data_IF_869399986842
#
_entry.id   IF_869399986842
#
_cell.length_a   1.000
_cell.length_b   1.000
_cell.length_c   1.000
_cell.angle_alpha   90.00
_cell.angle_beta   90.00
_cell.angle_gamma   90.00
#
_symmetry.space_group_name_H-M   'P 1'
#
loop_
_entity.id
_entity.type
_entity.pdbx_description
1 polymer ?
#
# COMPACT_ATOMS: atom_id res chain seq x y z
N UNK A 1 1.13 -29.93 -6.45
CA UNK A 1 0.06 -28.45 -5.59
C UNK A 1 1.62 -27.29 -5.67
N UNK A 2 2.85 -27.18 -6.37
CA UNK A 2 3.51 -26.12 -5.94
C UNK A 2 3.04 -25.50 -7.82
N UNK A 3 2.82 -25.96 -8.44
CA UNK A 3 2.76 -25.41 -9.95
C UNK A 3 1.16 -24.27 -9.82
N UNK A 4 0.47 -24.70 -9.13
CA UNK A 4 -0.99 -23.63 -8.90
C UNK A 4 -0.41 -22.41 -8.85
N UNK A 5 0.15 -21.96 -7.18
CA UNK A 5 0.78 -20.73 -7.05
C UNK A 5 1.82 -20.22 -8.26
N UNK A 6 2.34 -21.01 -8.45
CA UNK A 6 3.65 -20.10 -9.47
C UNK A 6 2.84 -19.70 -10.47
N UNK A 7 1.70 -20.19 -11.51
CA UNK A 7 0.70 -19.76 -12.20
C UNK A 7 0.00 -18.35 -11.78
N UNK A 8 -1.00 -18.60 -11.40
CA UNK A 8 -1.26 -17.58 -10.52
C UNK A 8 -0.73 -16.54 -10.38
N UNK A 9 0.77 -16.36 -9.65
CA UNK A 9 1.71 -15.36 -9.66
C UNK A 9 1.81 -14.65 -11.02
N UNK A 10 1.93 -15.41 -11.82
CA UNK A 10 2.76 -15.09 -13.65
C UNK A 10 1.57 -14.54 -13.93
N UNK A 11 -0.01 -14.79 -13.65
CA UNK A 11 -1.04 -14.39 -14.81
C UNK A 11 -1.11 -12.99 -13.80
N UNK A 12 -1.66 -12.91 -12.58
CA UNK A 12 -1.35 -11.46 -11.83
C UNK A 12 -0.57 -10.44 -12.53
N UNK A 13 0.86 -11.00 -12.26
CA UNK A 13 1.79 -10.18 -12.47
C UNK A 13 1.28 -9.68 -14.36
N UNK A 14 1.72 -10.54 -15.05
CA UNK A 14 0.70 -10.31 -16.67
C UNK A 14 0.17 -8.89 -16.40
N UNK A 15 -0.94 -9.94 -15.84
CA UNK A 15 -1.95 -8.77 -15.90
C UNK A 15 -2.14 -6.95 -15.28
N UNK A 16 -1.31 -6.89 -14.60
CA UNK A 16 -1.12 -6.04 -14.18
C UNK A 16 -0.18 -5.03 -15.26
N UNK A 17 1.16 -6.23 -15.36
CA UNK A 17 2.10 -5.08 -16.68
C UNK A 17 1.07 -4.31 -17.75
N UNK A 18 -0.13 -5.54 -18.40
CA UNK A 18 -0.80 -4.64 -19.00
C UNK A 18 -1.42 -3.41 -18.79
N UNK A 19 -1.80 -3.56 -17.32
CA UNK A 19 -2.58 -2.00 -17.17
C UNK A 19 -1.86 -0.33 -16.91
N UNK A 20 -1.63 -0.03 -18.00
CA UNK A 20 -0.75 1.09 -18.22
C UNK A 20 -1.03 2.33 -17.83
N UNK A 21 -2.53 2.32 -17.50
CA UNK A 21 -3.15 3.84 -16.93
C UNK A 21 -3.57 3.75 -15.40
N UNK A 22 -3.14 2.76 -15.09
CA UNK A 22 -3.20 2.60 -13.23
C UNK A 22 -2.73 3.06 -12.25
N UNK A 23 -3.51 3.99 -11.98
CA UNK A 23 -2.93 5.14 -11.11
C UNK A 23 -3.19 5.11 -9.71
N UNK A 24 -4.54 4.60 -9.30
CA UNK A 24 -4.53 3.71 -7.86
C UNK A 24 -4.98 2.06 -7.47
N UNK A 25 -4.65 1.78 -6.28
CA UNK A 25 -4.91 0.19 -5.96
C UNK A 25 -5.72 0.00 -4.84
N UNK A 26 -6.54 -0.52 -4.44
CA UNK A 26 -7.04 -0.66 -3.06
C UNK A 26 -7.44 -2.28 -3.08
N UNK A 27 -8.14 -2.00 -1.70
CA UNK A 27 -8.40 -3.62 -1.67
C UNK A 27 -7.79 -4.63 -0.93
N UNK A 28 -6.93 -4.75 -0.32
CA UNK A 28 -6.25 -5.63 0.42
C UNK A 28 -6.69 -6.41 1.33
N UNK A 29 -7.01 -7.26 0.98
CA UNK A 29 -7.81 -8.12 2.30
C UNK A 29 -6.48 -9.45 2.50
N UNK A 30 -6.18 -9.29 3.48
CA UNK A 30 -5.50 -11.17 4.29
C UNK A 30 -4.33 -11.57 3.23
N UNK A 31 -3.72 -10.10 2.68
CA UNK A 31 -2.93 -9.44 1.67
C UNK A 31 -1.79 -10.81 2.34
N UNK A 32 -0.96 -11.92 1.64
CA UNK A 32 0.63 -12.62 1.56
C UNK A 32 1.65 -11.75 0.87
N UNK A 33 2.38 -11.24 1.60
CA UNK A 33 3.65 -10.52 0.92
C UNK A 33 4.01 -10.99 -0.09
N UNK A 34 4.79 -12.27 -0.04
CA UNK A 34 4.71 -12.87 -1.23
C UNK A 34 4.31 -12.48 -2.73
N UNK A 35 2.93 -11.69 -2.76
CA UNK A 35 2.80 -11.58 -3.80
C UNK A 35 2.41 -9.94 -4.05
N UNK A 36 3.12 -9.18 -3.38
CA UNK A 36 3.19 -8.27 -3.57
C UNK A 36 4.60 -7.58 -4.76
N UNK A 37 5.19 -8.59 -5.22
CA UNK A 37 6.03 -8.42 -6.48
C UNK A 37 5.24 -8.29 -7.99
N UNK A 38 3.56 -8.93 -7.71
CA UNK A 38 2.78 -9.24 -8.74
C UNK A 38 2.42 -7.34 -9.33
N UNK A 39 2.63 -6.52 -8.13
CA UNK A 39 2.43 -5.15 -8.44
C UNK A 39 3.43 -4.45 -8.75
N UNK A 40 4.80 -4.83 -8.93
CA UNK A 40 5.71 -4.40 -9.27
C UNK A 40 5.16 -3.87 -10.47
N UNK A 41 4.97 -3.79 -11.82
CA UNK A 41 5.17 -3.81 -12.70
C UNK A 41 4.65 -2.25 -13.05
N UNK A 42 3.24 -2.03 -11.87
CA UNK A 42 2.70 -0.50 -12.08
C UNK A 42 3.16 0.24 -11.11
N UNK A 43 4.27 -0.26 -10.01
CA UNK A 43 4.62 0.78 -8.90
C UNK A 43 5.12 2.02 -9.35
N UNK A 44 5.34 2.36 -10.05
CA UNK A 44 6.29 3.39 -10.77
C UNK A 44 4.61 4.78 -11.54
N UNK A 45 3.78 3.75 -11.56
CA UNK A 45 2.92 4.79 -12.20
C UNK A 45 1.28 5.02 -11.39
N UNK A 46 1.43 4.37 -9.66
CA UNK A 46 0.93 4.35 -8.83
C UNK A 46 0.82 5.68 -8.08
N UNK A 47 -0.29 6.50 -8.10
CA UNK A 47 -0.33 7.82 -7.09
C UNK A 47 -1.28 7.64 -5.89
N UNK A 48 -2.18 6.52 -6.36
CA UNK A 48 -2.61 5.96 -4.80
C UNK A 48 -2.50 4.93 -4.30
N UNK A 49 -2.75 4.77 -3.29
CA UNK A 49 -2.49 3.22 -2.63
C UNK A 49 -3.41 3.39 -1.46
N UNK A 50 -4.22 1.94 -1.18
CA UNK A 50 -4.82 2.33 -0.36
C UNK A 50 -4.73 1.06 0.60
N UNK A 51 -4.20 0.49 1.73
CA UNK A 51 -3.68 -0.67 2.44
C UNK A 51 -4.31 -0.60 4.09
N UNK A 52 -5.95 0.37 3.50
CA UNK A 52 -7.01 0.71 5.06
C UNK A 52 -7.43 -1.19 5.67
N UNK A 53 -7.51 -1.88 5.01
CA UNK A 53 -7.97 -3.45 5.20
C UNK A 53 -7.03 -4.09 5.25
N UNK A 54 -5.36 -3.58 5.23
CA UNK A 54 -4.62 -4.61 4.77
C UNK A 54 -3.18 -4.62 6.40
N UNK A 55 -3.28 -6.36 6.73
CA UNK A 55 -2.52 -6.92 8.00
C UNK A 55 -0.94 -7.03 7.58
N UNK A 56 -0.14 -5.63 7.49
CA UNK A 56 0.63 -5.98 6.65
C UNK A 56 2.07 -6.35 7.69
N UNK A 57 2.68 -6.33 7.58
CA UNK A 57 4.22 -6.01 8.54
C UNK A 57 4.81 -4.75 8.72
N UNK A 58 5.85 -3.99 8.94
CA UNK A 58 6.71 -3.15 8.95
C UNK A 58 7.19 -3.38 7.69
N UNK A 59 8.40 -4.03 7.91
CA UNK A 59 9.35 -4.46 7.08
C UNK A 59 8.61 -4.52 5.45
N UNK A 60 7.84 -5.18 5.21
CA UNK A 60 7.23 -5.41 3.51
C UNK A 60 6.18 -4.25 3.25
N UNK A 61 5.59 -3.62 4.02
CA UNK A 61 5.19 -2.32 3.86
C UNK A 61 6.41 -1.33 3.13
N UNK A 62 7.15 -1.36 3.68
CA UNK A 62 8.64 -0.49 3.37
C UNK A 62 8.85 -0.90 1.90
N UNK A 63 9.00 -2.53 1.69
CA UNK A 63 9.27 -2.85 0.20
C UNK A 63 8.57 -2.50 -0.58
N UNK A 64 6.99 -2.38 -0.45
CA UNK A 64 6.00 -2.35 -1.12
C UNK A 64 6.02 -0.46 -1.43
N UNK A 65 6.13 0.15 -0.73
CA UNK A 65 5.67 1.77 -0.64
C UNK A 65 7.53 1.99 -1.17
N UNK A 66 8.22 1.77 -0.80
CA UNK A 66 9.83 2.03 -1.04
C UNK A 66 9.89 1.98 -2.51
N UNK A 67 9.20 1.30 -3.52
CA UNK A 67 9.13 1.31 -5.13
C UNK A 67 8.15 2.26 -5.76
N UNK A 68 7.03 2.50 -4.64
CA UNK A 68 6.31 3.89 -5.35
C UNK A 68 6.40 5.23 -5.21
N UNK A 69 7.41 6.00 -6.29
CA UNK A 69 8.45 7.36 -6.06
C UNK A 69 7.17 8.31 -6.89
N UNK A 70 6.08 7.79 -7.62
CA UNK A 70 5.09 8.91 -7.37
C UNK A 70 3.90 8.77 -6.90
N UNK A 71 3.48 7.86 -5.53
CA UNK A 71 2.61 8.24 -4.75
C UNK A 71 2.51 9.45 -4.31
N UNK A 72 0.92 9.94 -4.72
CA UNK A 72 0.42 11.32 -3.31
C UNK A 72 -0.37 10.98 -2.46
N UNK A 73 -1.21 10.03 -2.82
CA UNK A 73 -1.97 9.50 -1.41
C UNK A 73 -1.58 7.80 -0.97
N UNK A 74 -1.94 7.98 0.62
CA UNK A 74 -1.30 6.89 1.23
C UNK A 74 -2.71 6.28 2.32
N UNK A 75 -3.49 5.46 1.72
CA UNK A 75 -4.25 5.34 3.13
C UNK A 75 -3.86 4.21 3.82
N UNK A 76 -3.83 4.10 5.07
CA UNK A 76 -3.27 2.72 5.51
C UNK A 76 -4.32 2.35 7.32
N UNK A 77 -4.02 0.93 7.89
CA UNK A 77 -4.63 1.06 8.87
C UNK A 77 -4.16 1.65 10.03
N UNK A 78 -4.82 1.87 11.26
CA UNK A 78 -4.27 2.20 12.68
C UNK A 78 -2.72 1.86 12.38
N UNK A 79 -3.02 0.31 13.06
CA UNK A 79 -1.97 -0.47 13.26
C UNK A 79 -0.34 -0.01 12.51
N UNK A 80 -0.66 0.09 10.92
CA UNK A 80 0.65 0.62 10.36
C UNK A 80 0.60 1.72 10.82
N UNK A 81 0.21 2.95 11.02
CA UNK A 81 0.08 4.48 11.14
C UNK A 81 1.68 5.03 12.06
N UNK A 82 1.84 3.84 13.21
CA UNK A 82 2.55 4.65 14.00
C UNK A 82 4.22 4.74 13.24
N UNK A 83 4.33 3.28 12.29
CA UNK A 83 5.85 3.08 12.28
C UNK A 83 5.64 3.52 10.51
N UNK A 84 4.42 3.72 9.77
CA UNK A 84 4.52 4.47 8.62
C UNK A 84 4.60 5.89 8.52
N UNK A 85 4.06 6.81 9.84
CA UNK A 85 4.88 8.05 10.11
C UNK A 85 6.13 8.63 10.11
N UNK A 86 6.78 8.04 10.67
CA UNK A 86 8.63 7.83 11.01
C UNK A 86 9.37 8.01 9.98
N UNK A 87 8.68 6.76 8.87
CA UNK A 87 9.79 7.20 7.68
C UNK A 87 8.89 7.73 5.96
N UNK A 88 7.47 7.83 6.07
CA UNK A 88 7.13 8.58 5.29
C UNK A 88 8.15 10.05 4.65
N UNK A 89 8.68 10.47 5.02
CA UNK A 89 9.65 11.18 4.49
C UNK A 89 10.54 11.23 3.85
N UNK A 90 11.21 10.14 4.10
CA UNK A 90 12.52 9.46 3.28
C UNK A 90 11.58 8.25 2.08
N UNK A 91 10.52 7.73 2.26
CA UNK A 91 10.08 7.02 1.15
C UNK A 91 9.41 7.48 0.02
N UNK A 92 9.12 8.92 0.24
CA UNK A 92 7.73 9.58 -0.62
C UNK A 92 8.06 10.98 -1.59
N UNK A 93 8.98 11.06 -1.88
CA UNK A 93 9.63 12.86 -2.36
C UNK A 93 8.14 13.62 -2.97
N UNK A 94 7.24 12.96 -3.36
CA UNK A 94 5.83 13.88 -3.77
C UNK A 94 4.75 13.58 -3.43
N UNK A 95 4.71 13.09 -2.04
CA UNK A 95 3.47 12.87 -1.15
C UNK A 95 2.64 14.26 -0.48
N UNK A 96 1.29 14.06 -1.00
CA UNK A 96 0.43 15.05 -0.71
C UNK A 96 -0.28 14.92 0.30
N UNK A 97 -0.91 13.53 1.08
CA UNK A 97 -2.08 13.52 1.24
C UNK A 97 -2.10 12.15 2.19
N UNK A 98 -1.82 12.13 3.36
CA UNK A 98 -2.08 10.96 3.80
C UNK A 98 -3.63 10.75 4.98
N UNK A 99 -4.07 9.88 4.18
CA UNK A 99 -5.70 9.44 5.02
C UNK A 99 -5.70 8.26 5.95
N UNK A 100 -6.60 8.82 7.08
CA UNK A 100 -6.70 8.00 8.10
C UNK A 100 -8.34 7.89 8.10
N UNK A 101 -9.01 6.77 8.12
CA UNK A 101 -10.05 6.73 7.98
C UNK A 101 -10.85 7.29 9.43
N UNK A 102 -9.75 7.36 10.74
CA UNK A 102 -10.00 7.25 12.21
C UNK A 102 -9.33 9.06 12.62
N UNK A 103 -8.76 9.40 11.79
CA UNK A 103 -8.49 11.03 12.43
C UNK A 103 -9.09 11.71 12.97
N UNK A 104 -10.28 11.86 12.62
CA UNK A 104 -11.40 12.32 12.88
C UNK A 104 -11.64 11.90 14.54
N UNK A 105 -11.97 11.33 14.65
CA UNK A 105 -12.29 9.81 15.90
C UNK A 105 -11.48 9.88 17.44
N UNK A 106 -9.99 9.91 16.83
CA UNK A 106 -9.20 10.15 17.33
C UNK A 106 -8.27 11.28 17.83
N UNK A 107 -8.62 12.59 17.15
CA UNK A 107 -8.79 13.91 17.49
C UNK A 107 -9.87 14.23 18.30
N UNK A 108 -11.22 13.11 18.28
CA UNK A 108 -12.32 13.62 18.96
C UNK A 108 -11.83 13.07 21.06
N UNK A 109 -11.47 12.01 20.52
CA UNK A 109 -10.97 11.22 21.93
C UNK A 109 -9.43 11.68 22.57
N UNK A 110 -9.11 12.48 22.02
CA UNK A 110 -7.70 13.04 22.60
C UNK A 110 -8.08 14.97 23.11
N UNK A 111 -9.35 15.40 22.79
CA UNK A 111 -10.14 16.51 22.75
C UNK A 111 -11.02 16.47 23.34
N UNK A 112 -11.86 15.46 23.93
CA UNK A 112 -12.99 15.57 24.89
C UNK A 112 -12.76 14.17 25.41
N UNK A 113 -11.70 14.12 26.70
CA UNK A 113 -12.19 13.27 27.45
C UNK A 113 -13.38 12.77 28.16
#
# INVERSE_FOLDING_TARGET
MQDDVSEVFINVSQAFSGCNQLKGLSGFWDVVPAYFPTIYPVHSKLTSLNLSYATIQIPDLSKLIGNCFNLQRLRCSITLKIAVLRRLPTLVRNFKSLGCFLLIYLLHDLMYP
#
